data_IF_638715414552
#
_entry.id   IF_638715414552
#
_cell.length_a   1.000
_cell.length_b   1.000
_cell.length_c   1.000
_cell.angle_alpha   90.00
_cell.angle_beta   90.00
_cell.angle_gamma   90.00
#
_symmetry.space_group_name_H-M   'P 1'
#
loop_
_entity.id
_entity.type
_entity.pdbx_description
1 polymer ?
#
# COMPACT_ATOMS: atom_id res chain seq x y z
N UNK A 1 60.79 41.22 29.13
CA UNK A 1 59.82 41.21 29.17
C UNK A 1 58.94 40.27 27.96
N UNK A 2 58.83 39.29 28.26
CA UNK A 2 58.06 37.84 27.03
C UNK A 2 56.45 38.10 27.76
N UNK A 3 55.49 38.85 27.19
CA UNK A 3 54.28 38.74 27.20
C UNK A 3 53.49 37.44 26.24
N UNK A 4 53.28 36.94 27.64
CA UNK A 4 52.58 35.45 27.14
C UNK A 4 51.15 35.21 26.33
N UNK A 5 50.75 35.57 25.38
CA UNK A 5 49.62 35.47 24.95
C UNK A 5 48.93 34.14 25.14
N UNK A 6 47.69 34.33 25.91
CA UNK A 6 46.94 33.17 26.29
C UNK A 6 46.23 33.13 25.17
N UNK A 7 46.00 32.45 24.26
CA UNK A 7 45.06 32.34 23.48
C UNK A 7 43.92 31.23 23.66
N UNK A 8 42.82 32.70 24.11
CA UNK A 8 41.62 31.65 24.16
C UNK A 8 40.95 30.92 22.88
N UNK A 9 41.20 29.56 22.73
CA UNK A 9 40.39 28.57 21.71
C UNK A 9 39.33 28.48 22.59
N UNK A 10 38.10 29.13 22.12
CA UNK A 10 37.03 29.38 22.56
C UNK A 10 36.44 27.91 21.68
N UNK A 11 36.89 26.67 22.02
CA UNK A 11 35.92 25.41 21.74
C UNK A 11 34.75 25.52 21.93
N UNK A 12 33.63 26.03 20.90
CA UNK A 12 32.38 25.94 20.57
C UNK A 12 32.25 24.78 20.70
N UNK A 13 31.69 24.20 21.84
CA UNK A 13 31.35 22.29 21.54
C UNK A 13 30.01 22.70 21.23
N UNK A 14 29.46 22.50 19.55
CA UNK A 14 28.54 22.72 19.45
C UNK A 14 28.14 21.70 19.74
N UNK A 15 26.98 21.65 20.96
CA UNK A 15 26.13 20.24 21.04
C UNK A 15 25.25 19.88 19.93
N UNK A 16 25.57 19.12 19.54
CA UNK A 16 24.21 17.81 18.39
C UNK A 16 23.82 18.28 19.78
N UNK A 17 22.41 18.30 20.42
CA UNK A 17 21.41 17.74 20.57
C UNK A 17 20.73 17.47 20.09
N UNK A 18 21.09 15.53 20.04
CA UNK A 18 20.50 14.75 19.54
C UNK A 18 18.88 14.68 20.08
N UNK A 19 17.83 15.65 19.60
CA UNK A 19 16.69 15.76 20.14
C UNK A 19 16.08 14.07 20.19
N UNK A 20 15.94 13.49 21.59
CA UNK A 20 15.45 12.25 21.12
C UNK A 20 14.12 12.13 20.59
N UNK A 21 14.16 11.02 19.76
CA UNK A 21 13.04 10.80 19.05
C UNK A 21 11.99 10.95 19.48
N UNK A 22 10.71 12.07 18.96
CA UNK A 22 9.72 11.98 19.80
C UNK A 22 9.30 10.70 20.14
N UNK A 23 8.53 10.84 21.46
CA UNK A 23 7.99 9.82 21.90
C UNK A 23 6.06 9.65 21.76
N UNK A 24 5.88 9.01 21.32
CA UNK A 24 4.20 8.97 20.99
C UNK A 24 3.48 8.43 22.13
N UNK A 25 3.73 7.86 23.32
CA UNK A 25 3.14 7.38 24.52
C UNK A 25 1.77 7.91 24.76
N UNK A 26 1.49 9.18 24.65
CA UNK A 26 0.21 9.84 24.54
C UNK A 26 -0.59 9.01 23.51
N UNK A 27 -0.60 8.92 22.19
CA UNK A 27 -1.30 8.21 21.66
C UNK A 27 -1.45 6.87 21.70
N UNK A 28 -0.36 6.20 21.71
CA UNK A 28 -0.16 4.82 22.07
C UNK A 28 -1.22 4.33 23.52
N UNK A 29 -1.31 5.29 24.39
CA UNK A 29 -2.49 5.49 25.34
C UNK A 29 -3.92 5.39 24.76
N UNK A 30 -4.34 6.74 23.75
CA UNK A 30 -5.97 6.33 23.27
C UNK A 30 -6.34 5.36 22.61
N UNK A 31 -5.04 4.85 22.03
CA UNK A 31 -5.37 3.28 21.19
C UNK A 31 -5.52 2.20 21.76
N UNK A 32 -4.67 2.06 23.08
CA UNK A 32 -5.09 1.17 23.81
C UNK A 32 -6.59 0.87 24.44
N UNK A 33 -6.87 2.36 24.59
CA UNK A 33 -8.11 2.69 25.11
C UNK A 33 -9.14 2.19 24.13
N UNK A 34 -8.98 2.05 23.18
CA UNK A 34 -9.86 2.31 21.86
C UNK A 34 -10.48 3.79 21.39
N UNK A 35 -9.92 4.57 22.19
CA UNK A 35 -10.42 6.32 21.64
C UNK A 35 -10.02 6.79 20.53
N UNK A 36 -10.14 5.80 19.52
CA UNK A 36 -9.34 6.22 17.51
C UNK A 36 -9.74 7.32 17.58
N UNK A 37 -11.15 8.46 17.65
CA UNK A 37 -11.31 9.69 17.13
C UNK A 37 -10.51 10.63 18.00
N UNK A 38 -10.19 10.54 19.27
CA UNK A 38 -9.60 11.40 20.64
C UNK A 38 -7.97 11.03 19.57
N UNK A 39 -7.54 9.64 19.59
CA UNK A 39 -6.21 9.62 18.95
C UNK A 39 -5.63 10.39 17.54
N UNK A 40 -6.68 10.03 16.75
CA UNK A 40 -6.80 10.77 15.58
C UNK A 40 -6.57 12.44 15.40
N UNK A 41 -7.61 13.17 16.26
CA UNK A 41 -7.03 14.36 16.46
C UNK A 41 -6.09 14.93 17.24
N UNK A 42 -5.83 13.90 18.13
CA UNK A 42 -4.24 14.50 18.69
C UNK A 42 -2.95 13.84 17.88
N UNK A 43 -3.05 12.85 17.13
CA UNK A 43 -2.28 12.62 15.89
C UNK A 43 -1.90 13.41 14.99
N UNK A 44 -2.96 14.44 14.02
CA UNK A 44 -3.31 14.86 13.51
C UNK A 44 -2.33 15.83 13.71
N UNK A 45 -1.93 16.65 14.65
CA UNK A 45 -1.50 17.35 15.73
C UNK A 45 0.28 17.75 15.65
N UNK A 46 0.07 16.38 15.68
CA UNK A 46 1.82 16.42 15.65
C UNK A 46 2.28 16.28 13.97
N UNK A 47 1.44 15.98 13.05
CA UNK A 47 1.94 15.92 11.82
C UNK A 47 2.23 17.47 11.40
N UNK A 48 1.47 18.50 12.01
CA UNK A 48 1.75 19.94 11.58
C UNK A 48 2.93 20.54 13.06
N UNK A 49 3.26 20.12 13.88
CA UNK A 49 4.08 20.66 14.53
C UNK A 49 5.64 20.97 13.86
N UNK A 50 6.48 21.84 13.94
CA UNK A 50 7.61 21.86 13.61
C UNK A 50 8.70 20.94 13.65
N UNK A 51 8.97 20.32 15.15
CA UNK A 51 9.44 19.31 15.65
C UNK A 51 9.08 17.97 15.13
N UNK A 52 7.86 17.63 14.06
CA UNK A 52 7.43 16.45 14.52
C UNK A 52 6.95 16.42 12.70
N UNK A 53 6.10 17.07 12.46
CA UNK A 53 5.88 17.04 10.67
C UNK A 53 6.72 16.66 9.65
N UNK A 54 7.80 16.51 9.97
CA UNK A 54 8.59 15.46 9.09
C UNK A 54 8.91 13.95 9.70
N UNK A 55 8.46 13.59 10.38
CA UNK A 55 8.40 12.57 11.44
C UNK A 55 7.45 11.29 10.76
N UNK A 56 7.34 10.22 10.17
CA UNK A 56 7.18 9.28 9.57
C UNK A 56 6.23 8.75 10.68
N UNK A 57 6.09 8.90 11.75
CA UNK A 57 5.45 8.09 13.52
C UNK A 57 4.24 9.21 13.53
N UNK A 58 4.20 10.18 12.91
CA UNK A 58 3.31 11.23 12.72
C UNK A 58 2.31 10.69 12.01
N UNK A 59 2.73 10.45 11.10
CA UNK A 59 1.36 9.97 9.57
C UNK A 59 0.95 9.04 10.19
N UNK A 60 2.04 7.78 10.65
CA UNK A 60 1.64 7.01 10.55
C UNK A 60 0.42 6.25 11.86
N UNK A 61 0.77 7.47 12.61
CA UNK A 61 -0.30 7.09 14.00
C UNK A 61 -1.88 8.03 13.91
N UNK A 62 -1.97 9.09 12.82
CA UNK A 62 -2.63 9.32 11.91
C UNK A 62 -3.75 8.71 11.00
N UNK A 63 -2.68 8.10 10.33
CA UNK A 63 -3.12 7.05 9.76
C UNK A 63 -3.93 5.19 10.20
N UNK A 64 -3.24 5.12 11.03
CA UNK A 64 -3.56 3.64 11.89
C UNK A 64 -5.45 4.30 12.74
N UNK A 65 -4.69 5.88 13.50
CA UNK A 65 -6.49 6.26 13.91
C UNK A 65 -7.40 6.02 12.96
N UNK A 66 -7.70 6.78 12.03
CA UNK A 66 -8.26 7.00 10.74
C UNK A 66 -9.08 5.72 10.54
N UNK A 67 -8.14 4.88 10.48
CA UNK A 67 -8.12 3.45 9.87
C UNK A 67 -9.47 2.75 10.70
N UNK A 68 -9.10 2.76 11.68
CA UNK A 68 -10.03 2.48 13.48
C UNK A 68 -10.91 2.84 12.94
N UNK A 69 -11.16 4.06 12.94
CA UNK A 69 -12.86 5.15 13.28
C UNK A 69 -13.65 4.34 11.95
N UNK A 70 -12.25 4.41 10.65
CA UNK A 70 -13.52 4.17 9.34
C UNK A 70 -14.32 2.63 10.16
N UNK A 71 -13.85 2.17 10.82
CA UNK A 71 -14.83 0.64 10.98
C UNK A 71 -16.06 1.15 12.09
N UNK A 72 -15.45 2.27 12.98
CA UNK A 72 -16.77 2.21 13.85
C UNK A 72 -18.27 3.09 12.85
N UNK A 73 -19.55 2.17 13.38
CA UNK A 73 -21.25 2.53 12.72
C UNK A 73 -21.02 3.80 13.68
N UNK A 74 -20.35 4.67 13.41
CA UNK A 74 -20.99 6.21 13.74
C UNK A 74 -21.66 7.15 13.02
N UNK A 75 -22.69 8.19 12.80
CA UNK A 75 -22.62 9.35 11.56
C UNK A 75 -21.81 10.23 11.93
N UNK A 76 -20.58 10.20 12.59
CA UNK A 76 -20.05 11.44 13.03
C UNK A 76 -19.37 12.14 11.13
N UNK A 77 -20.49 12.77 10.98
CA UNK A 77 -19.37 13.49 9.58
C UNK A 77 -17.84 14.02 9.62
N UNK A 78 -17.98 14.26 10.62
CA UNK A 78 -16.38 14.81 10.91
C UNK A 78 -15.56 13.55 10.13
N UNK A 79 -15.72 12.51 10.48
CA UNK A 79 -14.77 11.05 9.83
C UNK A 79 -15.44 10.24 8.54
N UNK A 80 -16.23 11.11 8.22
CA UNK A 80 -16.99 9.97 6.49
C UNK A 80 -15.94 9.81 5.59
N UNK A 81 -14.90 10.83 5.85
CA UNK A 81 -13.76 10.04 4.47
C UNK A 81 -12.66 9.20 5.43
N UNK A 82 -12.86 8.90 6.62
CA UNK A 82 -11.64 8.60 7.61
C UNK A 82 -10.88 7.40 6.83
N UNK A 83 -11.38 6.82 6.00
CA UNK A 83 -10.77 5.20 5.30
C UNK A 83 -9.55 6.22 4.15
N UNK A 84 -9.91 6.90 3.58
CA UNK A 84 -9.25 7.66 2.12
C UNK A 84 -8.74 8.24 3.11
N UNK A 85 -8.52 8.67 4.25
CA UNK A 85 -7.61 10.12 4.46
C UNK A 85 -6.97 8.91 5.35
N UNK A 86 -6.92 8.08 6.13
CA UNK A 86 -5.74 6.61 6.24
C UNK A 86 -4.82 6.44 5.48
N UNK A 87 -5.61 6.12 4.28
CA UNK A 87 -4.70 5.35 3.34
C UNK A 87 -3.58 7.23 2.75
N UNK A 88 -4.26 7.91 2.40
CA UNK A 88 -3.44 9.05 2.41
C UNK A 88 -2.59 9.31 3.51
N UNK A 89 -2.47 9.19 4.52
CA UNK A 89 -1.70 9.54 5.55
C UNK A 89 -0.14 8.65 5.65
N UNK A 90 -0.78 7.12 5.66
CA UNK A 90 0.19 5.94 5.28
C UNK A 90 0.55 6.31 4.29
N UNK A 91 0.08 7.09 2.45
CA UNK A 91 1.22 7.23 1.77
C UNK A 91 2.48 8.50 2.42
N UNK A 92 1.93 9.41 3.37
CA UNK A 92 2.71 10.33 3.45
C UNK A 92 3.83 9.76 4.50
N UNK A 93 3.40 8.86 5.46
CA UNK A 93 4.29 8.20 6.51
C UNK A 93 5.24 7.69 5.43
N UNK A 94 4.76 6.62 4.85
CA UNK A 94 5.88 5.73 3.55
C UNK A 94 6.69 6.62 2.86
N UNK A 95 6.31 8.10 2.29
CA UNK A 95 7.03 9.10 1.98
C UNK A 95 8.45 9.67 2.63
N UNK A 96 7.80 9.61 3.71
CA UNK A 96 8.59 10.53 4.68
C UNK A 96 9.55 9.38 5.46
N UNK A 97 9.45 8.19 5.62
CA UNK A 97 9.67 6.30 5.86
C UNK A 97 11.27 6.40 5.22
N UNK A 98 12.60 7.17 5.35
CA UNK A 98 13.56 7.36 3.69
C UNK A 98 14.32 5.81 4.22
N UNK A 99 14.48 5.18 5.30
CA UNK A 99 14.82 4.19 5.78
C UNK A 99 14.42 2.91 6.21
N UNK A 100 13.01 2.88 6.09
CA UNK A 100 12.31 2.21 6.09
C UNK A 100 11.75 1.44 7.45
N UNK A 101 11.81 2.12 8.52
CA UNK A 101 12.46 1.48 9.51
C UNK A 101 10.98 2.09 9.88
N UNK A 102 9.85 2.43 9.82
CA UNK A 102 8.27 2.43 10.26
C UNK A 102 7.94 1.42 9.37
N UNK A 103 7.58 1.31 8.02
CA UNK A 103 7.16 0.22 7.72
C UNK A 103 7.93 -1.08 7.93
N UNK A 104 9.05 -1.62 8.95
CA UNK A 104 9.39 -2.74 8.98
C UNK A 104 9.16 -3.07 10.67
N UNK A 105 8.83 -1.94 11.51
CA UNK A 105 8.05 -2.43 12.97
C UNK A 105 6.43 -2.33 12.37
N UNK A 106 6.54 -1.88 11.86
CA UNK A 106 4.84 -1.87 11.63
C UNK A 106 3.91 -2.55 10.91
N UNK A 107 4.63 -3.37 9.89
CA UNK A 107 4.79 -3.96 8.55
C UNK A 107 3.08 -4.84 8.97
N UNK A 108 2.53 -5.17 9.96
CA UNK A 108 1.10 -5.61 10.44
C UNK A 108 -0.07 -4.34 9.50
N UNK A 109 0.39 -3.63 10.32
CA UNK A 109 -0.95 -2.68 9.68
C UNK A 109 -0.70 -2.34 8.30
N UNK A 110 0.40 -1.99 7.71
CA UNK A 110 0.68 -1.71 6.23
C UNK A 110 -0.03 -3.37 5.65
N UNK A 111 0.27 -4.35 5.90
CA UNK A 111 -1.02 -5.33 5.33
C UNK A 111 -2.25 -5.87 5.66
N UNK A 112 -2.48 -5.10 6.55
CA UNK A 112 -4.16 -4.67 7.24
C UNK A 112 -4.49 -4.17 6.31
N UNK A 113 -4.01 -2.82 6.03
CA UNK A 113 -4.20 -2.31 4.98
C UNK A 113 -3.93 -2.56 3.40
N UNK A 114 -3.33 -2.92 3.16
CA UNK A 114 -3.51 -3.73 1.83
C UNK A 114 -4.57 -5.11 1.78
N UNK A 115 -4.57 -5.76 2.98
CA UNK A 115 -5.99 -6.68 2.60
C UNK A 115 -7.04 -5.77 2.62
N UNK A 116 -7.69 -4.95 3.05
CA UNK A 116 -8.55 -3.72 3.18
C UNK A 116 -8.74 -3.57 1.91
N UNK A 117 -7.46 -2.74 1.07
CA UNK A 117 -8.04 -2.56 -0.40
C UNK A 117 -8.23 -3.56 -1.06
N UNK A 118 -7.49 -4.85 -0.75
CA UNK A 118 -7.76 -5.60 -2.05
C UNK A 118 -9.16 -6.28 -1.97
N UNK A 119 -9.99 -6.18 -1.32
CA UNK A 119 -11.65 -6.49 -1.14
C UNK A 119 -11.96 -5.53 -1.62
N UNK A 120 -11.72 -3.99 -1.42
CA UNK A 120 -12.47 -3.02 -2.26
C UNK A 120 -12.24 -3.25 -3.56
N UNK A 121 -11.20 -3.53 -4.16
CA UNK A 121 -10.75 -3.91 -5.45
C UNK A 121 -11.55 -5.23 -6.25
N UNK A 122 -11.41 -6.21 -5.15
CA UNK A 122 -12.01 -7.29 -5.14
C UNK A 122 -13.92 -7.06 -5.86
N UNK A 123 -14.86 -6.40 -4.82
CA UNK A 123 -15.98 -6.27 -4.89
C UNK A 123 -16.10 -5.14 -6.49
N UNK A 124 -15.26 -4.57 -6.44
CA UNK A 124 -16.01 -3.04 -7.43
C UNK A 124 -14.98 -4.11 -9.12
N UNK A 125 -14.51 -4.52 -9.30
CA UNK A 125 -14.27 -5.71 -10.04
C UNK A 125 -15.70 -6.87 -10.38
N UNK A 126 -16.09 -7.18 -9.52
CA UNK A 126 -17.21 -8.34 -9.35
C UNK A 126 -18.45 -7.20 -9.86
N UNK A 127 -18.73 -6.32 -9.38
CA UNK A 127 -19.68 -5.26 -9.69
C UNK A 127 -19.42 -4.44 -11.20
N UNK A 128 -18.39 -4.65 -11.97
CA UNK A 128 -17.50 -3.98 -12.90
C UNK A 128 -17.84 -3.13 -12.94
N UNK A 129 -17.51 -2.24 -12.12
CA UNK A 129 -17.25 -0.80 -11.93
C UNK A 129 -15.70 -0.96 -11.76
N UNK A 130 -14.80 -0.96 -13.58
CA UNK A 130 -13.52 -0.61 -13.04
C UNK A 130 -12.75 0.28 -12.82
N UNK A 131 -13.60 1.42 -12.80
CA UNK A 131 -12.99 2.75 -12.58
C UNK A 131 -12.62 2.90 -10.90
N UNK A 132 -13.87 2.67 -10.39
CA UNK A 132 -13.46 2.52 -8.86
C UNK A 132 -12.60 1.56 -8.52
N UNK A 133 -12.51 0.22 -9.06
CA UNK A 133 -11.31 -1.29 -9.04
C UNK A 133 -10.23 -0.17 -9.45
N UNK A 134 -10.21 0.50 -10.43
CA UNK A 134 -8.39 0.79 -10.33
C UNK A 134 -7.90 2.31 -9.68
N UNK A 135 -9.25 3.12 -9.48
CA UNK A 135 -8.98 4.00 -8.39
C UNK A 135 -7.88 3.65 -7.13
N UNK A 136 -8.97 2.37 -6.31
CA UNK A 136 -8.29 1.62 -5.11
C UNK A 136 -6.79 0.77 -5.34
N UNK A 137 -6.96 0.06 -6.87
CA UNK A 137 -5.67 -0.35 -6.91
C UNK A 137 -4.69 0.29 -7.22
N UNK A 138 -4.85 1.84 -7.91
CA UNK A 138 -3.69 2.61 -7.89
C UNK A 138 -3.16 2.70 -6.05
N UNK A 139 -3.84 2.07 -4.81
CA UNK A 139 -3.11 2.97 -3.60
C UNK A 139 -2.54 1.99 -3.07
N UNK A 140 -2.94 0.32 -3.42
CA UNK A 140 -2.27 -1.04 -3.60
C UNK A 140 -1.28 -0.44 -4.03
N UNK A 141 -0.78 0.27 -5.61
CA UNK A 141 0.44 -0.17 -6.03
C UNK A 141 1.50 0.93 -5.89
N UNK A 142 0.61 2.45 -4.96
CA UNK A 142 1.67 3.51 -4.75
C UNK A 142 2.17 3.12 -3.29
N UNK A 143 1.70 2.24 -2.36
CA UNK A 143 2.10 1.62 -0.77
C UNK A 143 2.92 0.03 -1.08
N UNK A 144 2.57 -0.57 -2.05
CA UNK A 144 3.72 -1.53 -2.57
C UNK A 144 3.63 -1.83 -4.10
N UNK A 145 5.01 -1.18 -4.64
CA UNK A 145 5.08 -1.05 -6.73
C UNK A 145 5.64 -2.21 -6.41
N UNK A 146 5.91 -2.98 -6.11
CA UNK A 146 6.68 -4.64 -6.40
C UNK A 146 5.04 -5.48 -6.34
N UNK A 147 4.45 -5.03 -5.98
CA UNK A 147 2.87 -6.43 -5.89
C UNK A 147 2.56 -6.19 -7.37
N UNK A 148 2.24 -7.47 -7.85
CA UNK A 148 2.51 -7.77 -9.37
C UNK A 148 1.20 -8.78 -9.37
N UNK A 149 0.10 -8.74 -8.61
CA UNK A 149 -1.29 -8.83 -8.91
C UNK A 149 -1.88 -7.32 -8.93
N UNK A 150 -1.76 -6.55 -8.63
CA UNK A 150 -1.85 -5.12 -8.50
C UNK A 150 -1.58 -4.60 -9.75
N UNK A 151 -0.22 -4.66 -9.90
CA UNK A 151 0.20 -4.48 -11.16
C UNK A 151 -0.70 -4.84 -12.82
N UNK A 152 -0.55 -6.11 -12.64
CA UNK A 152 -1.78 -7.27 -13.71
C UNK A 152 -3.30 -6.64 -13.26
N UNK A 153 -3.87 -6.43 -12.30
CA UNK A 153 -4.96 -5.72 -12.33
C UNK A 153 -5.19 -4.12 -13.03
N UNK A 154 -4.02 -3.45 -12.61
CA UNK A 154 -4.25 -1.96 -13.57
C UNK A 154 -4.30 -2.08 -15.23
N UNK A 155 -3.19 -3.10 -15.94
CA UNK A 155 -3.90 -3.33 -17.10
C UNK A 155 -5.18 -3.99 -16.97
N UNK A 156 -5.88 -4.78 -16.45
CA UNK A 156 -7.24 -5.53 -17.03
C UNK A 156 -7.94 -4.34 -16.70
N UNK A 157 -8.32 -3.52 -15.56
CA UNK A 157 -8.94 -2.31 -15.66
C UNK A 157 -8.81 -0.78 -16.55
N UNK A 158 -7.59 -0.87 -16.54
CA UNK A 158 -7.49 0.00 -18.04
C UNK A 158 -7.99 -0.72 -19.09
N UNK A 159 -7.59 -1.68 -19.87
CA UNK A 159 -8.49 -2.31 -21.21
C UNK A 159 -10.38 -2.34 -20.82
N UNK A 160 -10.43 -3.02 -19.90
CA UNK A 160 -11.70 -2.30 -19.73
C UNK A 160 -12.48 -1.04 -19.90
N UNK A 161 -11.42 0.19 -19.38
CA UNK A 161 -11.95 1.33 -19.62
C UNK A 161 -11.54 1.97 -20.90
N UNK A 162 -11.10 1.23 -21.69
CA UNK A 162 -11.11 1.32 -23.11
C UNK A 162 -9.72 1.79 -23.23
N UNK A 163 -8.69 1.72 -22.59
CA UNK A 163 -7.22 2.21 -22.67
C UNK A 163 -6.24 1.06 -22.91
N UNK A 164 -6.48 0.75 -24.24
CA UNK A 164 -5.50 -1.08 -24.39
C UNK A 164 -4.32 -0.71 -25.04
N UNK A 165 -4.01 0.98 -25.37
CA UNK A 165 -2.77 0.86 -25.46
C UNK A 165 -1.60 1.02 -23.97
N UNK A 166 -2.45 1.39 -22.74
CA UNK A 166 -1.79 1.72 -21.53
C UNK A 166 -1.62 0.25 -20.70
N UNK A 167 -2.76 -0.50 -20.82
CA UNK A 167 -2.80 -2.31 -20.79
C UNK A 167 -1.56 -3.05 -21.20
N UNK A 168 -2.30 -2.54 -22.59
CA UNK A 168 -0.32 -3.50 -23.01
C UNK A 168 0.67 -3.52 -22.57
N UNK A 169 0.83 -1.68 -22.53
CA UNK A 169 2.36 -1.35 -21.77
C UNK A 169 2.41 -1.98 -20.60
N UNK A 170 1.43 -1.89 -19.76
CA UNK A 170 1.68 -2.46 -18.64
C UNK A 170 1.60 -4.53 -18.57
N UNK A 171 1.33 -4.91 -19.36
CA UNK A 171 1.61 -6.47 -19.36
C UNK A 171 2.65 -6.57 -20.02
N UNK A 172 3.99 -5.49 -20.97
CA UNK A 172 4.74 -6.12 -21.35
C UNK A 172 5.25 -5.51 -20.16
N UNK A 173 5.54 -4.76 -19.66
CA UNK A 173 6.93 -4.69 -18.65
C UNK A 173 6.56 -5.37 -17.80
N UNK A 174 5.42 -6.35 -17.21
CA UNK A 174 5.38 -7.37 -15.98
C UNK A 174 5.24 -8.54 -16.81
N UNK A 175 5.34 -9.37 -17.64
CA UNK A 175 5.70 -10.60 -18.47
C UNK A 175 6.96 -11.24 -18.00
N UNK A 176 8.04 -10.89 -18.04
CA UNK A 176 9.44 -11.49 -17.14
C UNK A 176 8.84 -11.46 -15.80
N UNK A 177 7.92 -10.84 -14.88
CA UNK A 177 7.71 -11.24 -13.45
C UNK A 177 7.01 -12.20 -13.02
N UNK A 178 6.06 -12.34 -14.35
CA UNK A 178 5.41 -13.80 -13.92
C UNK A 178 6.12 -15.00 -14.32
N UNK A 179 7.34 -14.38 -15.92
CA UNK A 179 7.62 -16.20 -16.58
C UNK A 179 8.83 -16.44 -14.94
N UNK A 180 9.34 -15.60 -14.05
CA UNK A 180 10.39 -15.67 -13.23
C UNK A 180 9.88 -16.27 -11.85
N UNK A 181 8.57 -15.80 -11.44
CA UNK A 181 7.70 -16.30 -10.21
C UNK A 181 7.89 -18.00 -10.04
N UNK A 182 8.38 -18.43 -8.88
CA UNK A 182 8.16 -19.43 -8.60
C UNK A 182 7.39 -20.16 -7.68
N UNK A 183 6.70 -19.53 -6.85
CA UNK A 183 5.66 -19.60 -6.08
C UNK A 183 5.01 -18.77 -5.10
N UNK A 184 3.64 -18.79 -4.43
CA UNK A 184 2.63 -17.87 -4.44
C UNK A 184 2.56 -17.87 -2.71
N UNK A 185 3.71 -18.88 -1.86
CA UNK A 185 3.44 -19.82 -0.75
C UNK A 185 3.35 -18.24 0.53
N UNK A 186 4.01 -17.36 -0.13
CA UNK A 186 4.07 -16.47 1.15
C UNK A 186 3.15 -15.41 0.91
N UNK A 187 2.17 -15.74 0.00
CA UNK A 187 0.95 -14.75 0.02
C UNK A 187 -0.06 -15.29 0.91
N UNK A 188 -0.88 -14.36 1.85
CA UNK A 188 -2.08 -14.55 2.61
C UNK A 188 -3.24 -15.09 1.37
N UNK A 189 -4.19 -16.04 1.73
CA UNK A 189 -5.05 -16.54 1.06
C UNK A 189 -5.55 -15.28 0.51
N UNK A 190 -6.17 -14.13 0.90
CA UNK A 190 -6.59 -12.94 0.37
C UNK A 190 -5.72 -12.42 -1.04
N UNK A 191 -4.61 -12.41 -0.89
CA UNK A 191 -3.78 -12.05 -1.81
C UNK A 191 -3.57 -12.63 -2.99
N UNK A 192 -3.42 -14.55 -2.46
CA UNK A 192 -3.59 -15.57 -3.36
C UNK A 192 -4.87 -15.50 -4.03
N UNK A 193 -6.28 -14.98 -3.51
CA UNK A 193 -7.48 -14.44 -4.36
C UNK A 193 -7.19 -13.55 -5.43
N UNK A 194 -6.53 -12.54 -4.91
CA UNK A 194 -6.87 -11.18 -5.24
C UNK A 194 -5.48 -11.68 -7.06
N UNK A 195 -4.76 -12.05 -6.50
CA UNK A 195 -3.81 -12.77 -7.55
C UNK A 195 -4.16 -13.94 -8.63
N UNK A 196 -5.08 -14.49 -8.26
CA UNK A 196 -5.49 -15.38 -8.94
C UNK A 196 -6.55 -14.78 -10.38
N UNK A 197 -7.39 -13.52 -9.25
CA UNK A 197 -8.11 -12.55 -10.15
C UNK A 197 -7.63 -12.04 -11.13
N UNK A 198 -6.52 -11.68 -10.83
CA UNK A 198 -6.00 -10.92 -11.26
C UNK A 198 -4.99 -11.13 -12.73
N UNK A 199 -4.52 -12.68 -12.77
CA UNK A 199 -4.24 -13.06 -13.60
C UNK A 199 -5.30 -13.68 -14.80
N UNK A 200 -6.79 -13.88 -14.27
CA UNK A 200 -7.51 -14.36 -14.87
C UNK A 200 -8.23 -13.13 -16.15
N UNK A 201 -8.35 -12.22 -14.98
CA UNK A 201 -8.90 -11.08 -16.22
C UNK A 201 -7.35 -10.52 -16.96
N UNK A 202 -6.30 -10.57 -16.93
CA UNK A 202 -5.80 -10.66 -17.63
C UNK A 202 -5.46 -11.32 -18.95
N UNK A 203 -5.82 -12.88 -18.39
CA UNK A 203 -6.20 -13.60 -19.97
C UNK A 203 -7.07 -13.36 -20.75
N UNK A 204 -8.10 -12.98 -19.82
CA UNK A 204 -9.43 -12.85 -20.48
C UNK A 204 -9.04 -11.57 -21.85
N UNK A 205 -8.52 -10.61 -20.71
CA UNK A 205 -8.29 -8.90 -21.90
C UNK A 205 -6.99 -9.40 -22.92
N UNK A 206 -6.47 -10.57 -22.72
CA UNK A 206 -5.30 -10.82 -23.77
C UNK A 206 -6.23 -11.67 -25.07
N UNK A 207 -6.93 -12.70 -24.46
CA UNK A 207 -7.31 -13.33 -25.84
C UNK A 207 -8.34 -12.06 -26.77
N UNK A 208 -9.39 -11.66 -25.92
CA UNK A 208 -9.72 -10.45 -27.00
C UNK A 208 -9.02 -9.71 -27.71
N UNK A 209 -7.79 -9.25 -26.81
CA UNK A 209 -7.34 -8.64 -28.10
C UNK A 209 -6.50 -9.41 -28.83
N UNK A 210 -6.60 -10.58 -29.24
CA UNK A 210 -6.10 -11.91 -30.33
C UNK A 210 -4.59 -12.13 -29.43
N UNK A 211 -3.96 -11.70 -28.50
CA UNK A 211 -2.53 -12.77 -27.79
C UNK A 211 -2.94 -13.65 -27.39
N UNK A 212 -3.55 -14.79 -27.90
CA UNK A 212 -3.78 -15.33 -27.62
C UNK A 212 -2.61 -17.03 -26.94
N UNK A 213 -1.70 -16.63 -27.89
CA UNK A 213 -0.14 -17.25 -26.93
C UNK A 213 0.31 -16.97 -25.94
N UNK A 214 0.43 -15.81 -25.63
CA UNK A 214 1.10 -15.06 -24.30
C UNK A 214 -0.71 -14.96 -23.39
N UNK A 215 -1.98 -15.35 -23.71
CA UNK A 215 -3.10 -15.70 -22.83
C UNK A 215 -2.63 -17.17 -22.22
N UNK A 216 -2.26 -18.20 -23.36
CA UNK A 216 -2.00 -19.09 -22.85
C UNK A 216 -0.62 -19.83 -21.87
N UNK A 217 0.39 -18.76 -22.33
CA UNK A 217 1.67 -19.12 -21.26
C UNK A 217 1.37 -18.37 -20.09
N UNK A 218 0.46 -17.28 -20.06
CA UNK A 218 0.09 -16.76 -18.63
C UNK A 218 -0.95 -17.94 -17.84
N UNK A 219 -1.69 -18.57 -18.39
CA UNK A 219 -2.40 -19.90 -18.46
C UNK A 219 -1.73 -20.49 -17.64
N UNK A 220 -0.51 -21.22 -18.33
CA UNK A 220 0.34 -22.21 -17.62
C UNK A 220 0.77 -21.97 -16.46
N UNK A 221 1.61 -21.17 -16.70
CA UNK A 221 2.07 -20.52 -15.18
C UNK A 221 1.29 -20.23 -14.52
N UNK A 222 -0.12 -19.62 -13.97
CA UNK A 222 -0.75 -19.61 -13.16
C UNK A 222 -1.50 -20.76 -12.47
N UNK A 223 -1.66 -21.79 -13.80
CA UNK A 223 -1.31 -23.37 -13.34
C UNK A 223 -0.86 -24.14 -11.92
N UNK A 224 0.98 -23.89 -12.36
CA UNK A 224 1.76 -24.16 -11.34
C UNK A 224 1.18 -23.64 -9.57
N UNK A 225 0.56 -22.50 -9.46
CA UNK A 225 -0.01 -21.91 -8.25
C UNK A 225 -1.15 -22.37 -7.95
N UNK A 226 -2.43 -22.56 -9.01
CA UNK A 226 -4.22 -22.30 -8.52
C UNK A 226 -4.27 -23.87 -9.23
N UNK A 227 -4.58 -24.02 -7.78
CA UNK A 227 -5.12 -25.99 -8.33
C UNK A 227 -6.35 -25.95 -8.19
N UNK A 228 -7.22 -24.94 -7.84
CA UNK A 228 -8.41 -25.00 -7.55
C UNK A 228 -9.36 -25.33 -8.85
N UNK A 229 -10.54 -25.63 -8.94
CA UNK A 229 -11.08 -26.43 -10.22
C UNK A 229 -11.91 -25.33 -10.90
N UNK A 230 -11.71 -24.16 -10.16
CA UNK A 230 -12.61 -22.94 -10.95
C UNK A 230 -11.45 -22.63 -11.62
N UNK A 231 -9.99 -22.47 -11.83
CA UNK A 231 -9.51 -21.92 -12.17
C UNK A 231 -8.40 -23.19 -13.48
N UNK A 232 -8.87 -23.96 -12.89
CA UNK A 232 -8.98 -25.20 -14.19
C UNK A 232 -9.79 -25.33 -15.34
N UNK A 233 -11.28 -24.92 -14.83
CA UNK A 233 -12.42 -24.40 -15.43
C UNK A 233 -11.91 -23.73 -16.76
N UNK A 234 -11.77 -22.45 -15.87
CA UNK A 234 -11.41 -20.59 -16.61
C UNK A 234 -10.32 -21.34 -17.67
N UNK A 235 -9.28 -21.95 -17.24
CA UNK A 235 -8.38 -22.04 -18.33
C UNK A 235 -8.75 -23.42 -19.35
N UNK A 236 -9.33 -24.60 -19.72
CA UNK A 236 -9.63 -25.31 -20.58
C UNK A 236 -10.77 -24.69 -21.43
N UNK A 237 -11.54 -23.38 -21.68
CA UNK A 237 -11.80 -22.82 -22.18
C UNK A 237 -10.56 -21.32 -23.09
N UNK A 238 -9.28 -22.02 -23.24
CA UNK A 238 -8.17 -21.07 -23.70
C UNK A 238 -7.68 -22.20 -25.03
#
# INVERSE_FOLDING_TARGET
MKAILILFIAILTVQYTHAQPPTYNDLLIYYVDGNYKKLAAKAEKYTLKEETKNDPYAYFWTSKALFKVSFQNDNDETFKNAYKESISYLLKCQKKDKTHEVYDKEKDFFLEVKQSLIELVINEITSKDYKKALEWNKKIIALFPEDLAAKLMDGACKYYLKDVPGATVIWNENQAFIEQMQSIDSYSEKEKEYFKMSIMQTITCLKTVKQLDRAKNIAQKGNLWFKDDDYKQFISTL
#
